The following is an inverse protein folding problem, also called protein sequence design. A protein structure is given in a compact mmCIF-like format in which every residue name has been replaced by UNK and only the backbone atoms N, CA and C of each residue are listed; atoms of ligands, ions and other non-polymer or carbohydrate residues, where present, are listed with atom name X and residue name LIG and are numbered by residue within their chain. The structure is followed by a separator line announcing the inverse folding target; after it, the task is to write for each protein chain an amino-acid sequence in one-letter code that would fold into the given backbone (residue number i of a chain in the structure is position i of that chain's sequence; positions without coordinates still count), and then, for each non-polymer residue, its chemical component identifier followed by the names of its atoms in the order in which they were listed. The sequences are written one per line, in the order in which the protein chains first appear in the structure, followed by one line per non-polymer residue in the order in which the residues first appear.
data_IF_846483266479
#
_entry.id   IF_846483266479
#
_cell.length_a   1.000
_cell.length_b   1.000
_cell.length_c   1.000
_cell.angle_alpha   90.00
_cell.angle_beta   90.00
_cell.angle_gamma   90.00
#
_symmetry.space_group_name_H-M   'P 1'
#
loop_
_entity.id
_entity.type
_entity.pdbx_description
1 polymer ?
#
# COMPACT_ATOMS: atom_id res chain seq x y z
N UNK A 1 -9.72 25.43 13.16
CA UNK A 1 -9.28 24.70 12.25
C UNK A 1 -9.49 23.19 13.69
N UNK A 2 -10.36 22.30 13.44
CA UNK A 2 -9.88 21.50 14.16
C UNK A 2 -9.52 19.80 13.61
N UNK A 3 -8.58 19.10 14.26
CA UNK A 3 -8.24 17.80 13.72
C UNK A 3 -7.94 17.03 14.27
N UNK A 4 -9.21 15.83 14.09
CA UNK A 4 -9.56 15.06 14.22
C UNK A 4 -9.99 13.73 13.67
N UNK A 5 -10.17 12.61 13.90
CA UNK A 5 -10.36 11.05 13.33
C UNK A 5 -11.70 11.91 12.29
N UNK A 6 -12.08 11.36 11.00
CA UNK A 6 -12.67 11.35 10.45
C UNK A 6 -13.59 10.60 10.81
N UNK A 7 -15.34 10.98 10.76
CA UNK A 7 -16.40 9.89 10.97
C UNK A 7 -17.27 9.53 9.92
N UNK A 8 -17.57 7.98 10.05
CA UNK A 8 -18.89 7.47 9.01
C UNK A 8 -19.33 8.47 8.25
N UNK A 9 -19.87 9.48 8.88
CA UNK A 9 -20.91 10.17 8.49
C UNK A 9 -20.59 11.65 7.56
N UNK A 10 -18.80 11.47 7.63
CA UNK A 10 -18.01 12.37 6.50
C UNK A 10 -17.97 12.00 5.56
N UNK A 11 -18.18 10.59 5.22
CA UNK A 11 -17.58 9.76 4.47
C UNK A 11 -17.40 10.43 2.89
N UNK A 12 -18.81 10.83 2.45
CA UNK A 12 -18.82 11.66 1.11
C UNK A 12 -17.78 13.18 0.76
N UNK A 13 -17.50 13.80 2.01
CA UNK A 13 -16.23 15.00 2.00
C UNK A 13 -15.18 14.04 1.67
N UNK A 14 -14.60 13.28 2.48
CA UNK A 14 -13.91 12.46 2.49
C UNK A 14 -13.35 11.92 0.97
N UNK A 15 -14.46 11.33 0.60
CA UNK A 15 -14.32 10.48 -0.77
C UNK A 15 -14.06 11.81 -1.77
N UNK A 16 -14.81 12.58 -1.89
CA UNK A 16 -14.71 14.01 -2.61
C UNK A 16 -13.35 14.40 -2.62
N UNK A 17 -12.59 14.58 -1.43
CA UNK A 17 -11.36 15.11 -1.25
C UNK A 17 -10.54 14.57 -1.52
N UNK A 18 -10.58 13.23 -1.75
CA UNK A 18 -9.49 11.82 -1.66
C UNK A 18 -9.49 11.89 -3.44
N UNK A 19 -10.35 12.04 -4.20
CA UNK A 19 -10.72 11.64 -5.72
C UNK A 19 -10.24 12.68 -6.25
N UNK A 20 -10.23 13.84 -5.94
CA UNK A 20 -9.87 15.16 -6.47
C UNK A 20 -8.33 15.19 -5.91
N UNK A 21 -7.51 14.74 -4.99
CA UNK A 21 -5.82 14.53 -5.54
C UNK A 21 -5.71 13.50 -5.76
N UNK A 22 -6.40 12.13 -6.15
CA UNK A 22 -6.31 11.29 -6.72
C UNK A 22 -7.51 10.46 -7.79
N UNK A 23 -7.13 11.14 -9.08
CA UNK A 23 -7.90 10.87 -10.42
C UNK A 23 -8.06 9.63 -11.03
N UNK A 24 -7.45 8.64 -10.94
CA UNK A 24 -7.13 7.53 -11.41
C UNK A 24 -8.62 7.29 -10.62
N UNK A 25 -8.79 7.20 -9.57
CA UNK A 25 -10.08 6.36 -8.67
C UNK A 25 -11.27 7.06 -9.40
N UNK A 26 -12.62 6.25 -9.12
CA UNK A 26 -13.85 6.32 -9.65
C UNK A 26 -14.45 7.02 -8.51
N UNK A 27 -15.05 8.09 -8.40
CA UNK A 27 -15.73 8.16 -6.95
C UNK A 27 -16.98 7.47 -5.84
N UNK A 28 -17.63 6.63 -7.34
CA UNK A 28 -18.12 4.96 -6.46
C UNK A 28 -17.14 4.08 -5.79
N UNK A 29 -16.58 3.88 -6.76
CA UNK A 29 -15.71 2.44 -6.15
C UNK A 29 -14.59 3.35 -4.62
N UNK A 30 -14.33 4.47 -4.35
CA UNK A 30 -13.60 4.88 -3.75
C UNK A 30 -14.38 5.10 -2.66
N UNK A 31 -15.90 5.55 -2.60
CA UNK A 31 -16.69 5.64 -1.56
C UNK A 31 -16.72 4.33 -0.78
N UNK A 32 -16.90 3.08 -1.46
CA UNK A 32 -17.22 2.49 -1.00
C UNK A 32 -15.94 1.46 -0.52
N UNK A 33 -15.35 2.13 -1.11
CA UNK A 33 -14.08 1.79 -0.35
C UNK A 33 -13.55 2.10 1.14
N UNK A 34 -13.59 3.33 1.39
CA UNK A 34 -13.66 4.16 2.09
C UNK A 34 -14.75 4.17 3.20
N UNK A 35 -16.00 3.47 3.41
CA UNK A 35 -16.94 3.02 4.18
C UNK A 35 -16.39 1.93 4.61
N UNK A 36 -16.06 1.16 4.22
CA UNK A 36 -15.22 -0.05 4.41
C UNK A 36 -14.29 0.17 5.82
N UNK A 37 -13.46 1.22 5.25
CA UNK A 37 -11.93 1.05 5.99
C UNK A 37 -12.72 2.26 7.20
N UNK A 38 -13.74 2.95 6.89
CA UNK A 38 -13.87 3.86 8.43
C UNK A 38 -14.88 3.05 9.13
N UNK A 39 -15.40 1.92 9.04
CA UNK A 39 -15.82 0.57 10.30
C UNK A 39 -14.73 0.02 10.52
N UNK A 40 -14.19 0.12 10.10
CA UNK A 40 -12.65 -1.09 10.41
C UNK A 40 -11.29 -0.35 10.62
N UNK A 41 -11.26 0.73 12.38
CA UNK A 41 -10.16 1.44 12.11
C UNK A 41 -8.97 0.50 12.46
N UNK A 42 -9.17 -0.84 12.60
CA UNK A 42 -7.74 -1.38 12.58
C UNK A 42 -6.95 -1.69 11.71
N UNK A 43 -7.25 -1.34 10.79
CA UNK A 43 -6.91 -1.53 9.29
C UNK A 43 -6.09 -0.32 8.87
N UNK A 44 -6.83 0.89 9.28
CA UNK A 44 -6.47 2.29 8.90
C UNK A 44 -7.41 3.35 9.30
N UNK A 45 -6.68 4.87 9.87
CA UNK A 45 -7.69 5.79 10.36
C UNK A 45 -7.81 7.12 9.64
N UNK A 46 -8.52 7.54 9.10
CA UNK A 46 -8.54 8.78 8.52
C UNK A 46 -8.41 10.14 9.42
N UNK A 47 -7.48 10.81 9.72
CA UNK A 47 -7.24 12.07 10.32
C UNK A 47 -7.52 13.27 9.73
N UNK A 48 -8.54 13.69 10.07
CA UNK A 48 -8.66 15.21 9.18
C UNK A 48 -8.75 16.24 9.43
N UNK A 49 -8.60 17.71 8.68
CA UNK A 49 -8.50 18.88 9.30
C UNK A 49 -10.03 19.39 8.92
N UNK A 50 -10.65 20.20 9.95
CA UNK A 50 -11.77 20.65 9.74
C UNK A 50 -12.14 22.03 10.07
N UNK A 51 -12.45 23.14 9.65
CA UNK A 51 -13.06 24.40 9.42
C UNK A 51 -13.75 24.68 10.42
N UNK A 52 -14.30 25.81 10.78
CA UNK A 52 -15.45 26.11 12.26
C UNK A 52 -16.68 25.74 11.23
N UNK A 53 -16.73 25.73 10.34
CA UNK A 53 -18.22 25.20 10.02
C UNK A 53 -18.34 23.75 9.45
N UNK A 54 -17.48 22.97 10.14
CA UNK A 54 -17.51 21.47 9.89
C UNK A 54 -16.69 20.82 8.67
N UNK A 55 -16.40 21.66 7.56
CA UNK A 55 -16.09 21.22 6.07
C UNK A 55 -14.91 20.67 5.89
N UNK A 56 -14.26 19.41 5.39
CA UNK A 56 -13.09 18.60 5.74
C UNK A 56 -12.24 19.69 4.29
N UNK A 57 -11.54 20.09 5.22
CA UNK A 57 -10.04 20.68 3.98
C UNK A 57 -9.07 19.79 3.83
N UNK A 58 -8.93 18.36 4.61
CA UNK A 58 -7.89 17.58 4.21
C UNK A 58 -7.66 16.50 5.19
N UNK A 59 -7.32 15.33 4.94
CA UNK A 59 -7.48 14.22 5.24
C UNK A 59 -6.04 13.49 4.91
N UNK A 60 -5.57 12.53 6.21
CA UNK A 60 -4.85 11.25 5.66
C UNK A 60 -4.72 10.28 5.65
N UNK A 61 -5.00 9.20 5.63
CA UNK A 61 -4.95 7.49 5.77
C UNK A 61 -3.91 7.43 6.89
N UNK A 62 -3.81 6.86 7.99
CA UNK A 62 -3.13 6.49 8.74
C UNK A 62 -2.80 4.89 8.84
N UNK A 63 -1.74 4.39 8.69
CA UNK A 63 -1.88 2.88 8.44
C UNK A 63 -0.40 2.32 9.48
N UNK A 64 -0.79 1.23 10.18
CA UNK A 64 0.09 0.74 10.97
C UNK A 64 0.89 -0.49 10.66
N UNK A 65 2.14 -0.26 10.34
CA UNK A 65 3.02 -1.10 9.83
C UNK A 65 3.83 -1.76 10.51
N UNK A 66 4.70 -2.94 10.61
CA UNK A 66 6.04 -3.55 10.85
C UNK A 66 6.71 -3.48 9.97
N UNK A 67 8.34 -2.98 10.38
CA UNK A 67 8.94 -2.93 9.28
C UNK A 67 10.47 -3.54 9.56
N UNK A 68 11.17 -4.59 9.15
CA UNK A 68 12.48 -5.02 9.27
C UNK A 68 13.51 -3.95 9.23
N UNK A 69 13.87 -3.59 10.45
CA UNK A 69 15.68 -2.89 9.92
C UNK A 69 16.38 -3.84 10.68
N UNK A 70 17.67 -4.26 9.37
CA UNK A 70 18.72 -5.05 10.23
C UNK A 70 18.23 -5.76 10.72
N UNK A 71 17.34 -6.67 11.22
CA UNK A 71 16.66 -7.92 11.27
C UNK A 71 15.96 -7.64 12.16
N UNK A 72 15.51 -6.10 12.96
CA UNK A 72 14.50 -5.73 14.10
C UNK A 72 13.59 -5.42 13.62
N UNK A 73 12.46 -6.28 13.88
CA UNK A 73 10.98 -5.68 13.96
C UNK A 73 10.45 -4.35 14.51
N UNK A 74 10.44 -3.58 13.84
CA UNK A 74 9.96 -2.46 14.57
C UNK A 74 8.40 -1.59 13.84
N UNK A 75 7.80 -0.92 14.99
CA UNK A 75 6.74 -0.70 14.38
C UNK A 75 6.78 0.70 13.57
N UNK A 76 5.90 0.81 12.42
CA UNK A 76 5.95 2.03 11.47
C UNK A 76 4.78 2.27 11.52
N UNK A 77 4.34 3.84 11.73
CA UNK A 77 3.31 4.31 11.32
C UNK A 77 3.62 5.09 9.19
N UNK A 78 2.37 4.86 8.75
CA UNK A 78 2.42 5.20 7.45
C UNK A 78 1.47 6.54 7.08
N UNK A 79 1.84 6.76 6.56
CA UNK A 79 0.61 8.11 5.76
C UNK A 79 0.55 7.57 4.43
N UNK A 80 -1.01 7.83 4.13
CA UNK A 80 -1.38 7.14 2.59
C UNK A 80 -2.57 8.39 2.76
N UNK A 81 -2.79 8.30 1.36
CA UNK A 81 -4.59 9.49 0.53
C UNK A 81 -4.07 10.37 1.16
N UNK A 82 -3.23 11.12 1.33
CA UNK A 82 -2.27 12.82 1.87
C UNK A 82 -3.34 13.43 0.95
N UNK A 83 -4.45 14.02 1.27
CA UNK A 83 -5.64 14.94 0.81
C UNK A 83 -5.90 16.53 0.79
N UNK A 84 -6.09 17.35 -0.26
CA UNK A 84 -6.62 18.40 0.26
C UNK A 84 -7.60 18.80 -0.44
N UNK A 85 -8.86 19.65 -0.05
CA UNK A 85 -9.92 19.94 -1.01
C UNK A 85 -9.19 20.67 -1.48
N UNK A 86 -9.71 20.59 -3.03
CA UNK A 86 -8.70 22.05 -3.90
C UNK A 86 -9.71 23.05 -3.57
N UNK A 87 -10.40 23.91 -3.01
CA UNK A 87 -10.64 25.20 -2.51
C UNK A 87 -9.38 25.55 -1.68
N UNK A 88 -9.00 24.99 -0.78
CA UNK A 88 -8.12 24.92 0.24
C UNK A 88 -6.62 24.72 -0.13
N UNK A 89 -6.33 24.53 -1.29
CA UNK A 89 -4.89 24.47 -1.72
C UNK A 89 -3.73 25.41 -1.13
N UNK A 90 -3.05 25.28 -0.77
CA UNK A 90 -1.82 26.31 -0.25
C UNK A 90 -2.56 26.37 0.93
N UNK A 91 -2.90 26.73 1.59
CA UNK A 91 -3.71 26.69 2.99
C UNK A 91 -2.95 25.95 4.00
N UNK A 92 -1.65 24.94 4.07
CA UNK A 92 -0.70 24.11 4.41
C UNK A 92 -1.15 22.92 5.20
N UNK A 93 -2.67 22.48 5.09
CA UNK A 93 -3.49 21.67 5.46
C UNK A 93 -3.09 20.33 5.56
N UNK A 94 -2.32 19.90 4.34
CA UNK A 94 -1.67 18.62 4.15
C UNK A 94 -0.11 18.83 5.36
N UNK A 95 0.46 20.09 5.34
CA UNK A 95 1.59 19.97 6.20
C UNK A 95 1.50 19.89 7.84
N UNK A 96 0.27 20.34 8.00
CA UNK A 96 -0.61 20.35 9.29
C UNK A 96 -1.06 19.13 9.82
N UNK A 97 -1.61 18.27 9.00
CA UNK A 97 -2.06 16.86 9.42
C UNK A 97 -0.64 16.13 8.99
N UNK A 98 0.33 16.02 8.50
CA UNK A 98 1.25 15.27 8.35
C UNK A 98 2.44 15.86 10.10
N UNK A 99 2.48 16.48 10.72
CA UNK A 99 3.05 16.90 11.79
C UNK A 99 1.83 16.56 12.65
N UNK A 100 0.86 16.65 12.87
CA UNK A 100 -0.39 15.77 13.86
C UNK A 100 0.29 14.27 13.98
N UNK A 101 0.18 13.69 12.61
CA UNK A 101 0.81 12.47 12.43
C UNK A 101 1.85 12.05 13.03
N UNK A 102 2.67 12.94 12.32
CA UNK A 102 4.44 12.21 13.04
C UNK A 102 3.87 12.22 15.13
N UNK A 103 3.44 13.75 15.68
CA UNK A 103 3.46 13.85 16.76
C UNK A 103 2.58 12.70 17.58
N UNK A 104 1.54 11.89 17.04
CA UNK A 104 0.76 10.64 17.71
C UNK A 104 1.54 9.97 17.17
N UNK A 105 2.05 9.51 16.16
CA UNK A 105 3.27 8.29 16.29
C UNK A 105 4.01 8.30 16.82
N UNK A 106 4.89 9.49 17.45
CA UNK A 106 5.73 10.01 18.33
C UNK A 106 5.55 9.45 20.03
N UNK A 107 4.35 9.80 20.17
CA UNK A 107 3.68 9.95 21.36
C UNK A 107 3.08 8.13 21.63
N UNK A 108 2.69 7.26 20.62
CA UNK A 108 2.90 5.69 20.98
C UNK A 108 4.31 5.41 20.74
N UNK A 109 5.15 5.57 20.95
CA UNK A 109 6.45 5.19 21.06
C UNK A 109 6.76 4.61 19.42
N UNK A 110 6.10 5.11 18.43
CA UNK A 110 6.07 4.33 16.75
C UNK A 110 7.70 5.15 16.57
N UNK A 111 8.70 4.55 16.19
CA UNK A 111 10.08 5.56 16.07
C UNK A 111 9.95 5.71 14.56
N UNK A 112 9.37 4.84 13.60
CA UNK A 112 9.67 5.26 12.18
C UNK A 112 8.13 5.80 11.43
N UNK A 113 8.37 6.71 10.72
CA UNK A 113 7.14 7.51 9.64
C UNK A 113 7.59 6.96 8.22
N UNK A 114 6.46 6.41 7.84
CA UNK A 114 6.92 6.21 6.09
C UNK A 114 6.00 6.38 5.15
N UNK A 115 6.04 7.25 3.90
CA UNK A 115 4.98 7.01 3.29
C UNK A 115 5.53 6.74 1.58
N UNK A 116 5.07 6.75 0.66
CA UNK A 116 4.96 7.09 -0.49
C UNK A 116 5.11 8.25 -1.04
N UNK A 117 5.28 8.98 -1.65
CA UNK A 117 5.91 10.34 -2.04
C UNK A 117 5.57 10.31 -3.42
N UNK A 118 4.28 11.26 -3.71
CA UNK A 118 4.11 12.04 -5.20
C UNK A 118 4.80 13.55 -5.61
N UNK A 119 5.42 13.67 -4.72
CA UNK A 119 6.37 14.74 -4.68
C UNK A 119 7.66 15.09 -3.73
N UNK A 120 8.42 14.15 -3.65
CA UNK A 120 9.65 14.16 -2.69
C UNK A 120 10.08 15.16 -1.89
N UNK A 121 10.64 16.64 -2.75
CA UNK A 121 10.38 17.77 -2.43
C UNK A 121 10.01 18.14 -1.27
N UNK A 122 8.50 17.93 -1.28
CA UNK A 122 7.56 18.44 -0.26
C UNK A 122 7.68 17.72 0.68
N UNK A 123 8.18 16.60 0.79
CA UNK A 123 8.47 15.82 2.09
C UNK A 123 9.41 15.88 2.94
N UNK A 124 10.90 15.94 1.71
CA UNK A 124 12.25 16.16 2.46
C UNK A 124 12.03 17.50 3.03
N UNK A 125 11.01 18.46 2.89
CA UNK A 125 11.40 20.01 3.78
C UNK A 125 10.43 19.46 5.19
N UNK A 126 9.95 18.51 5.23
CA UNK A 126 9.02 17.90 6.41
C UNK A 126 10.38 16.59 7.33
N UNK A 127 11.32 16.78 6.75
CA UNK A 127 12.15 15.86 7.43
C UNK A 127 12.27 14.43 6.70
N UNK A 128 11.35 14.01 6.03
CA UNK A 128 11.27 13.04 5.30
C UNK A 128 12.55 12.66 4.14
N UNK A 129 13.52 10.85 4.68
CA UNK A 129 14.66 11.22 3.53
C UNK A 129 14.35 9.81 2.48
N UNK A 130 14.82 9.55 1.66
CA UNK A 130 14.47 8.16 1.08
C UNK A 130 15.10 7.12 2.18
N UNK A 131 14.31 5.48 1.54
CA UNK A 131 14.86 5.13 2.40
C UNK A 131 15.19 3.50 1.72
N UNK A 132 14.01 3.43 0.94
CA UNK A 132 13.46 2.62 -0.14
C UNK A 132 13.91 3.18 -2.15
N UNK A 133 14.30 1.82 -2.26
CA UNK A 133 14.29 2.16 -3.97
C UNK A 133 13.46 0.96 -4.36
N UNK A 134 12.37 1.25 -5.76
CA UNK A 134 11.67 0.13 -6.55
C UNK A 134 12.42 0.31 -7.88
N UNK A 135 12.98 -0.91 -8.11
CA UNK A 135 13.25 -1.13 -9.71
C UNK A 135 12.04 -1.79 -10.19
N UNK A 136 11.81 -1.27 -11.72
CA UNK A 136 10.68 -1.41 -12.23
C UNK A 136 11.92 -2.51 -14.15
N UNK A 137 11.90 -3.70 -13.83
CA UNK A 137 12.70 -4.70 -14.81
C UNK A 137 11.29 -5.13 -15.70
N UNK A 138 11.33 -4.50 -17.30
CA UNK A 138 11.12 -5.08 -18.40
C UNK A 138 11.97 -5.03 -19.49
N UNK A 139 11.85 -6.93 -19.08
CA UNK A 139 12.47 -7.77 -20.30
C UNK A 139 11.39 -7.91 -20.90
N UNK A 140 11.98 -8.27 -22.45
CA UNK A 140 11.30 -8.77 -23.31
C UNK A 140 11.23 -9.83 -23.48
N UNK A 141 10.04 -10.54 -23.65
CA UNK A 141 9.98 -11.97 -23.75
C UNK A 141 11.16 -12.94 -24.38
N UNK A 142 11.60 -12.39 -25.29
CA UNK A 142 12.79 -13.10 -26.23
C UNK A 142 14.38 -13.27 -25.16
N UNK A 143 13.74 -12.28 -24.09
CA UNK A 143 15.01 -12.46 -23.13
C UNK A 143 15.19 -13.18 -22.05
N UNK A 144 13.97 -13.76 -21.84
CA UNK A 144 13.41 -14.77 -20.34
C UNK A 144 13.98 -16.18 -21.24
N UNK A 145 14.61 -16.98 -20.33
CA UNK A 145 14.92 -18.47 -21.22
C UNK A 145 14.67 -18.87 -20.84
N UNK A 146 13.89 -20.18 -21.44
CA UNK A 146 12.99 -21.24 -21.26
C UNK A 146 13.95 -22.91 -20.40
N UNK A 147 14.34 -22.37 -19.51
CA UNK A 147 14.79 -23.26 -18.75
C UNK A 147 14.76 -23.38 -17.36
N UNK A 148 14.62 -24.98 -16.93
CA UNK A 148 14.54 -25.20 -15.29
C UNK A 148 13.14 -26.08 -14.99
N UNK A 149 13.09 -26.44 -14.28
CA UNK A 149 12.17 -27.62 -13.71
C UNK A 149 10.89 -26.89 -13.38
N UNK A 150 9.86 -27.15 -14.30
CA UNK A 150 8.32 -26.56 -13.71
C UNK A 150 7.61 -27.92 -12.05
N UNK A 151 8.14 -28.81 -12.02
CA UNK A 151 7.59 -30.04 -11.44
C UNK A 151 6.65 -29.62 -10.34
N UNK A 152 7.15 -28.36 -9.86
CA UNK A 152 6.98 -27.86 -8.06
C UNK A 152 5.77 -26.66 -8.18
N UNK A 153 5.46 -26.11 -9.74
CA UNK A 153 4.86 -25.14 -9.42
C UNK A 153 2.98 -25.08 -10.01
N UNK A 154 2.43 -24.68 -9.31
CA UNK A 154 1.00 -24.73 -8.98
C UNK A 154 0.43 -23.69 -9.35
N UNK A 155 -1.00 -23.12 -9.58
CA UNK A 155 -1.72 -22.00 -9.30
C UNK A 155 -2.06 -22.03 -7.53
N UNK A 156 -2.10 -21.49 -6.63
CA UNK A 156 -2.04 -20.95 -5.26
C UNK A 156 -3.79 -21.69 -4.94
N UNK A 157 -3.96 -22.22 -4.22
CA UNK A 157 -5.41 -22.51 -3.86
C UNK A 157 -6.07 -22.32 -2.48
N UNK A 158 -7.37 -21.54 -2.04
CA UNK A 158 -7.34 -20.84 -1.08
C UNK A 158 -7.19 -21.60 0.51
N UNK A 159 -6.76 -22.61 0.15
CA UNK A 159 -6.42 -23.43 1.44
C UNK A 159 -4.70 -22.97 1.56
N UNK A 160 -4.10 -22.46 0.55
CA UNK A 160 -2.60 -22.44 0.66
C UNK A 160 -2.20 -20.86 0.88
N UNK A 161 -3.42 -20.05 1.37
CA UNK A 161 -3.85 -18.71 2.05
C UNK A 161 -2.70 -18.49 3.14
N UNK A 162 -2.84 -19.30 3.78
CA UNK A 162 -2.39 -19.16 5.34
C UNK A 162 -1.10 -19.40 5.24
N UNK A 163 -0.66 -20.34 4.55
CA UNK A 163 0.88 -20.64 4.31
C UNK A 163 1.50 -19.75 3.47
N UNK A 164 1.37 -19.21 2.31
CA UNK A 164 1.81 -18.44 1.37
C UNK A 164 1.91 -16.69 2.89
N UNK A 165 1.13 -16.31 3.11
CA UNK A 165 1.04 -15.37 4.34
C UNK A 165 2.34 -15.46 5.42
N UNK A 166 2.35 -16.77 5.85
CA UNK A 166 3.04 -17.49 7.20
C UNK A 166 4.75 -17.13 6.08
N UNK A 167 5.34 -17.45 4.84
CA UNK A 167 6.10 -17.29 4.58
C UNK A 167 6.71 -16.30 4.18
N UNK A 168 5.36 -15.22 3.10
CA UNK A 168 5.95 -13.64 3.60
C UNK A 168 6.34 -13.49 4.43
N UNK A 169 5.47 -13.41 5.48
CA UNK A 169 6.41 -12.89 6.92
C UNK A 169 7.22 -13.41 7.83
N UNK A 170 7.66 -14.93 7.02
CA UNK A 170 8.86 -15.51 7.46
C UNK A 170 10.08 -14.55 6.56
N UNK A 171 10.12 -14.19 5.00
CA UNK A 171 11.03 -13.55 4.52
C UNK A 171 10.94 -12.14 5.20
N UNK A 172 9.97 -11.37 5.20
CA UNK A 172 9.81 -10.26 5.89
C UNK A 172 11.01 -10.00 6.93
N UNK A 173 10.58 -11.05 7.88
CA UNK A 173 11.39 -11.02 9.51
C UNK A 173 13.16 -11.23 9.11
N UNK A 174 13.64 -11.72 7.89
CA UNK A 174 14.85 -11.30 6.95
C UNK A 174 15.33 -10.31 6.59
N UNK A 175 14.60 -9.47 6.17
CA UNK A 175 14.62 -8.95 4.87
C UNK A 175 14.46 -7.25 5.56
N UNK A 176 15.95 -6.96 5.16
CA UNK A 176 16.03 -5.36 5.43
C UNK A 176 15.07 -4.62 4.91
N UNK A 177 14.34 -4.19 5.30
CA UNK A 177 13.14 -2.73 4.31
C UNK A 177 11.87 -3.53 3.70
N UNK A 178 11.90 -4.97 4.28
CA UNK A 178 10.03 -5.39 4.14
C UNK A 178 9.49 -4.85 5.26
N UNK A 179 8.21 -4.92 4.53
CA UNK A 179 7.40 -4.47 5.82
C UNK A 179 6.15 -5.22 5.92
N UNK A 180 5.59 -5.91 6.55
CA UNK A 180 4.63 -6.54 6.65
C UNK A 180 3.04 -5.59 7.89
N UNK A 181 1.90 -6.11 7.13
CA UNK A 181 0.38 -5.61 7.48
C UNK A 181 -0.51 -6.77 7.60
N UNK A 182 -1.55 -6.86 8.53
CA UNK A 182 -2.31 -8.04 8.68
C UNK A 182 -3.23 -7.86 7.73
N UNK A 183 -3.27 -7.04 7.05
CA UNK A 183 -4.76 -6.22 6.48
C UNK A 183 -4.10 -6.47 5.50
N UNK A 184 -3.34 -5.34 4.52
CA UNK A 184 -2.76 -5.00 3.49
C UNK A 184 -1.97 -6.19 2.62
N UNK A 185 -1.42 -6.96 3.75
CA UNK A 185 -0.48 -8.47 3.07
C UNK A 185 -1.47 -9.22 1.83
N UNK A 186 -2.73 -9.78 2.80
CA UNK A 186 -3.82 -10.29 2.38
C UNK A 186 -4.04 -9.93 1.07
N UNK A 187 -4.52 -8.63 0.63
CA UNK A 187 -4.96 -7.91 -0.37
C UNK A 187 -4.32 -8.00 -1.21
N UNK A 188 -2.75 -7.28 -0.94
CA UNK A 188 -2.11 -7.24 -1.69
C UNK A 188 -1.51 -8.74 -2.34
N UNK A 189 -1.74 -10.28 -2.24
CA UNK A 189 -1.38 -11.36 -2.41
C UNK A 189 -2.13 -11.18 -3.46
N UNK A 190 -3.53 -11.82 -3.05
CA UNK A 190 -4.74 -13.03 -3.18
C UNK A 190 -6.15 -11.61 -4.11
N UNK A 191 -5.82 -10.53 -3.79
CA UNK A 191 -6.74 -9.44 -4.53
C UNK A 191 -5.74 -9.90 -6.39
N UNK A 192 -4.83 -9.83 -6.34
CA UNK A 192 -4.48 -10.54 -7.85
C UNK A 192 -5.26 -11.76 -8.55
N UNK A 193 -5.20 -11.53 -9.67
CA UNK A 193 -6.09 -12.35 -10.42
C UNK A 193 -5.17 -13.63 -10.26
N UNK A 194 -3.84 -14.06 -10.11
CA UNK A 194 -2.82 -15.25 -10.69
C UNK A 194 -2.37 -14.85 -9.69
N UNK A 195 -2.15 -16.47 -8.84
CA UNK A 195 -0.74 -16.27 -7.46
C UNK A 195 -0.71 -17.80 -7.68
N UNK A 196 0.83 -17.90 -8.35
CA UNK A 196 1.39 -19.34 -8.41
C UNK A 196 2.43 -19.51 -7.31
N UNK A 197 2.32 -20.69 -6.75
CA UNK A 197 3.27 -21.32 -5.66
C UNK A 197 4.57 -22.20 -6.48
N UNK A 198 5.25 -22.18 -6.11
CA UNK A 198 6.48 -22.87 -6.02
C UNK A 198 6.73 -23.90 -4.84
N UNK A 199 6.83 -25.19 -4.77
CA UNK A 199 6.99 -26.39 -4.01
C UNK A 199 8.27 -27.40 -3.98
N UNK A 200 9.08 -27.64 -3.15
CA UNK A 200 10.34 -29.03 -3.60
C UNK A 200 9.81 -29.49 -2.18
N UNK A 201 9.49 -30.87 -2.33
CA UNK A 201 9.33 -32.10 -1.64
C UNK A 201 8.25 -31.25 -0.65
N UNK A 202 7.17 -30.63 -0.96
CA UNK A 202 5.61 -30.55 -0.58
C UNK A 202 5.99 -29.43 0.35
N UNK A 203 7.06 -28.75 0.33
CA UNK A 203 7.19 -27.17 0.97
C UNK A 203 7.11 -26.45 0.12
N UNK A 204 6.10 -25.18 0.62
CA UNK A 204 6.09 -24.32 0.06
C UNK A 204 7.94 -22.80 -0.16
N UNK A 205 8.47 -23.00 -1.08
CA UNK A 205 10.24 -22.50 -1.37
C UNK A 205 9.35 -20.77 -2.08
N UNK A 206 8.40 -20.59 -2.29
CA UNK A 206 8.22 -19.43 -3.57
C UNK A 206 7.01 -19.01 -3.51
N UNK A 207 6.48 -18.23 -3.89
CA UNK A 207 5.41 -17.62 -4.50
C UNK A 207 5.54 -16.17 -5.72
N UNK A 208 4.91 -16.24 -6.36
CA UNK A 208 4.43 -14.75 -7.05
C UNK A 208 3.04 -14.60 -7.78
N UNK A 209 3.00 -13.29 -7.70
CA UNK A 209 1.64 -12.61 -8.50
C UNK A 209 1.77 -12.37 -9.32
N UNK A 210 0.63 -12.35 -10.35
CA UNK A 210 0.37 -11.72 -11.62
C UNK A 210 -0.65 -11.14 -12.32
N UNK A 211 -0.62 -10.25 -13.35
CA UNK A 211 -1.63 -10.01 -14.09
C UNK A 211 -1.27 -9.87 -15.41
N UNK A 212 -2.41 -9.63 -16.86
CA UNK A 212 -1.74 -9.09 -17.88
C UNK A 212 -2.66 -7.95 -18.28
N UNK A 213 -1.80 -6.85 -18.16
CA UNK A 213 -1.85 -5.60 -18.72
C UNK A 213 -2.24 -5.27 -20.31
N UNK A 214 -2.78 -4.64 -20.85
CA UNK A 214 -2.90 -4.25 -22.46
C UNK A 214 -2.18 -3.60 -22.69
N UNK A 215 -1.39 -3.56 -23.79
CA UNK A 215 -0.58 -2.72 -23.91
C UNK A 215 -1.07 -1.80 -25.25
N UNK A 216 -1.81 -2.19 -26.05
CA UNK A 216 -2.48 -1.32 -26.96
C UNK A 216 -4.28 -1.51 -26.61
N UNK A 217 -4.57 -0.21 -27.06
CA UNK A 217 -6.37 0.39 -27.32
C UNK A 217 -6.63 -0.46 -28.24
N UNK A 218 -5.66 -0.34 -29.25
CA UNK A 218 -6.60 -1.27 -30.52
C UNK A 218 -7.19 -2.91 -30.84
N UNK A 219 -6.52 -3.58 -29.62
CA UNK A 219 -6.56 -5.38 -29.68
C UNK A 219 -5.83 -5.52 -28.42
N UNK A 220 -7.23 -6.31 -28.41
CA UNK A 220 -6.93 -7.35 -27.03
C UNK A 220 -5.74 -8.40 -27.30
N UNK A 221 -5.21 -8.39 -28.06
CA UNK A 221 -4.30 -9.28 -28.48
C UNK A 221 -2.90 -9.20 -27.93
N UNK A 222 -2.50 -8.49 -27.59
CA UNK A 222 -1.08 -8.02 -26.81
C UNK A 222 -1.33 -7.27 -25.13
N UNK A 223 -1.17 -8.23 -24.65
CA UNK A 223 -0.55 -7.96 -22.95
C UNK A 223 0.98 -7.90 -22.03
N UNK A 224 0.98 -7.19 -21.99
CA UNK A 224 2.26 -7.54 -21.15
C UNK A 224 2.20 -8.55 -19.56
N UNK A 225 2.79 -9.07 -19.34
CA UNK A 225 2.81 -9.47 -18.00
C UNK A 225 3.37 -8.91 -17.16
N UNK A 226 2.42 -8.37 -15.85
CA UNK A 226 3.21 -7.70 -14.93
C UNK A 226 2.91 -8.70 -13.64
N UNK A 227 4.05 -8.56 -12.94
CA UNK A 227 4.70 -9.45 -11.90
C UNK A 227 4.71 -8.55 -10.77
N UNK A 228 3.74 -8.03 -9.89
CA UNK A 228 4.02 -7.03 -8.95
C UNK A 228 4.93 -7.52 -7.69
N UNK A 229 4.73 -8.59 -7.21
CA UNK A 229 5.33 -9.61 -6.51
C UNK A 229 6.13 -11.02 -6.88
N UNK A 230 7.65 -11.28 -6.39
CA UNK A 230 8.01 -12.48 -6.12
C UNK A 230 9.04 -12.55 -4.98
N UNK A 231 8.26 -13.60 -4.37
CA UNK A 231 9.33 -14.01 -2.86
C UNK A 231 9.55 -15.35 -3.01
N UNK A 232 10.59 -15.90 -2.68
CA UNK A 232 11.32 -17.17 -3.24
C UNK A 232 12.12 -17.06 -1.49
N UNK A 233 12.89 -18.46 -1.54
CA UNK A 233 14.09 -18.55 -0.78
C UNK A 233 15.11 -19.12 -1.68
N UNK A 234 16.31 -18.87 -1.07
CA UNK A 234 17.64 -19.33 -1.78
C UNK A 234 17.97 -20.62 -1.80
#
# INVERSE_FOLDING_TARGET
MDIRFVLPSEVEQLARNVVTSFPSKTPAALLQNMEGELHRPDEGRYLGCFDDDGTLLGSILMMDFTLNVRGVMMPMGAAAYVSANFLHKKERVACTLLKVLMRYYAKQGTPIGCLHPFNPAFYANMGYGYCNENYLYQPKPSAIRSYGDKSGLSYARPEDRQEILDFYRAYAARTHGATVHHYMDPHRIFDMPYVVVCRRDGRLTGYFTFDFVAVDHYTDMYHDLLVPEMVYED
#
